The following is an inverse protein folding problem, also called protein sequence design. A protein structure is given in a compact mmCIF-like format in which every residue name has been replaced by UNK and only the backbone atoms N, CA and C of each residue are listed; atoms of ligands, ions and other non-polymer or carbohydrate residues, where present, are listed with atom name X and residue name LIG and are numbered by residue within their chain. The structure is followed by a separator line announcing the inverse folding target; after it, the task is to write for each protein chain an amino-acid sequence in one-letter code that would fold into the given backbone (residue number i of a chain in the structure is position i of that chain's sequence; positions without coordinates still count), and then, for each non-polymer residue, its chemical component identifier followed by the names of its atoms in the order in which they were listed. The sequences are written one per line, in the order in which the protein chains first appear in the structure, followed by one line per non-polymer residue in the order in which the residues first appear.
data_IF_632902872470
#
_entry.id   IF_632902872470
#
_cell.length_a   1.000
_cell.length_b   1.000
_cell.length_c   1.000
_cell.angle_alpha   90.00
_cell.angle_beta   90.00
_cell.angle_gamma   90.00
#
_symmetry.space_group_name_H-M   'P 1'
#
loop_
_entity.id
_entity.type
_entity.pdbx_description
1 polymer ?
#
# COMPACT_ATOMS: atom_id res chain seq x y z
N UNK A 1 -11.59 -9.22 -16.23
CA UNK A 1 -11.35 -9.08 -14.97
C UNK A 1 -10.33 -7.76 -14.14
N UNK A 2 -9.73 -7.66 -14.72
CA UNK A 2 -8.61 -6.35 -14.75
C UNK A 2 -9.36 -5.05 -14.15
N UNK A 3 -9.96 -4.77 -14.94
CA UNK A 3 -10.90 -3.66 -14.55
C UNK A 3 -11.63 -3.91 -13.49
N UNK A 4 -12.63 -4.71 -13.25
CA UNK A 4 -13.31 -5.22 -11.82
C UNK A 4 -12.66 -5.09 -10.89
N UNK A 5 -11.32 -5.13 -10.60
CA UNK A 5 -10.33 -5.24 -9.85
C UNK A 5 -9.78 -4.01 -9.40
N UNK A 6 -9.33 -3.40 -10.63
CA UNK A 6 -8.31 -1.77 -10.45
C UNK A 6 -9.83 -0.96 -9.98
N UNK A 7 -11.57 -0.96 -10.31
CA UNK A 7 -12.50 -0.25 -10.31
C UNK A 7 -12.52 -0.29 -8.51
N UNK A 8 -13.00 -1.89 -7.91
CA UNK A 8 -12.67 -2.19 -7.06
C UNK A 8 -11.47 -1.60 -5.72
N UNK A 9 -10.56 -1.49 -6.63
CA UNK A 9 -9.36 -1.42 -5.10
C UNK A 9 -9.37 0.40 -5.56
N UNK A 10 -9.42 0.97 -6.11
CA UNK A 10 -9.59 2.50 -6.37
C UNK A 10 -10.87 2.86 -5.87
N UNK A 11 -12.50 2.53 -5.56
CA UNK A 11 -13.25 2.60 -4.94
C UNK A 11 -13.85 2.05 -3.05
N UNK A 12 -13.27 1.08 -3.34
CA UNK A 12 -13.12 0.64 -1.96
C UNK A 12 -11.83 0.06 -1.08
N UNK A 13 -10.54 -0.45 -2.14
CA UNK A 13 -9.36 -0.58 -1.56
C UNK A 13 -8.90 0.57 -0.80
N UNK A 14 -8.88 2.04 -1.40
CA UNK A 14 -8.31 2.72 -0.92
C UNK A 14 -8.65 3.75 0.63
N UNK A 15 -10.27 3.17 0.56
CA UNK A 15 -10.52 3.83 1.66
C UNK A 15 -10.60 2.86 2.69
N UNK A 16 -10.22 1.46 2.50
CA UNK A 16 -10.14 0.42 3.44
C UNK A 16 -8.83 0.69 4.18
N UNK A 17 -8.20 1.10 3.08
CA UNK A 17 -6.29 1.05 3.48
C UNK A 17 -6.28 2.26 4.56
N UNK A 18 -7.04 3.19 3.61
CA UNK A 18 -6.56 4.80 4.58
C UNK A 18 -7.05 4.47 5.92
N UNK A 19 -8.58 3.51 5.76
CA UNK A 19 -9.45 3.62 7.25
C UNK A 19 -8.04 2.49 8.34
N UNK A 20 -7.69 1.53 8.11
CA UNK A 20 -6.79 0.80 8.09
C UNK A 20 -5.56 1.26 8.85
N UNK A 21 -4.74 2.01 7.80
CA UNK A 21 -3.85 3.03 8.48
C UNK A 21 -3.76 4.07 9.24
N UNK A 22 -4.76 4.93 8.93
CA UNK A 22 -4.90 5.58 10.37
C UNK A 22 -5.42 5.12 11.18
N UNK A 23 -6.17 4.33 11.43
CA UNK A 23 -6.66 3.75 13.13
C UNK A 23 -5.45 2.78 13.35
N UNK A 24 -4.40 2.00 12.40
CA UNK A 24 -3.12 1.10 13.02
C UNK A 24 -2.44 2.68 13.50
N UNK A 25 -2.08 3.61 12.83
CA UNK A 25 -1.47 5.32 13.29
C UNK A 25 -1.80 5.65 14.66
N UNK A 26 -3.63 5.60 14.44
CA UNK A 26 -3.42 6.10 16.11
C UNK A 26 -3.25 5.11 17.40
N UNK A 27 -3.64 4.35 17.12
CA UNK A 27 -3.36 2.94 18.01
C UNK A 27 -1.97 3.04 18.70
N UNK A 28 -1.29 3.05 17.64
CA UNK A 28 0.04 3.03 17.45
C UNK A 28 0.92 4.10 18.54
N UNK A 29 0.30 5.08 18.03
CA UNK A 29 0.54 6.41 18.57
C UNK A 29 0.12 6.17 20.04
N UNK A 30 -1.00 5.68 20.48
CA UNK A 30 -1.83 5.57 21.93
C UNK A 30 -1.19 4.58 22.27
N UNK A 31 -0.53 3.77 22.04
CA UNK A 31 0.69 2.33 23.00
C UNK A 31 1.86 2.52 23.12
N UNK A 32 2.51 3.78 21.87
CA UNK A 32 3.83 3.89 21.82
C UNK A 32 4.03 5.22 22.54
N UNK A 33 3.29 6.20 22.82
CA UNK A 33 3.40 7.79 22.68
C UNK A 33 4.35 8.74 21.88
N UNK A 34 5.17 7.49 20.56
CA UNK A 34 6.01 7.95 19.82
C UNK A 34 5.53 8.53 18.69
N UNK A 35 5.57 10.13 18.42
CA UNK A 35 5.11 9.94 17.01
C UNK A 35 5.77 10.16 15.98
N UNK A 36 7.33 9.80 16.05
CA UNK A 36 7.77 8.81 14.98
C UNK A 36 7.69 7.10 14.58
N UNK A 37 6.94 6.69 15.06
CA UNK A 37 6.46 5.55 14.88
C UNK A 37 4.99 4.99 14.82
N UNK A 38 4.03 6.13 14.81
CA UNK A 38 2.82 6.42 14.41
C UNK A 38 2.80 7.06 13.15
N UNK A 39 4.17 8.15 12.39
CA UNK A 39 4.32 8.45 11.20
C UNK A 39 4.40 7.45 10.79
N UNK A 40 5.22 6.23 10.74
CA UNK A 40 6.15 4.98 9.97
C UNK A 40 4.65 4.47 9.87
N UNK A 41 3.55 3.96 10.72
CA UNK A 41 2.55 2.91 10.26
C UNK A 41 1.56 3.76 9.91
N UNK A 42 1.22 5.33 10.05
CA UNK A 42 0.44 6.38 8.83
C UNK A 42 0.99 6.20 7.77
N UNK A 43 2.39 6.17 7.13
CA UNK A 43 2.68 6.26 5.87
C UNK A 43 2.71 5.41 5.40
N UNK A 44 2.82 4.17 6.09
CA UNK A 44 3.03 2.57 5.17
C UNK A 44 0.93 2.68 4.64
N UNK A 45 0.32 3.04 5.91
CA UNK A 45 -0.80 3.29 5.22
C UNK A 45 -1.05 3.77 4.03
N UNK A 46 -0.46 5.22 4.02
CA UNK A 46 -1.13 5.96 2.66
C UNK A 46 -0.27 5.24 1.79
N UNK A 47 0.97 4.80 1.54
CA UNK A 47 1.52 4.18 0.49
C UNK A 47 0.35 2.63 0.59
N UNK A 48 0.06 2.06 1.01
CA UNK A 48 -1.11 0.95 0.41
C UNK A 48 -2.03 1.81 -0.27
N UNK A 49 -2.78 2.76 0.43
CA UNK A 49 -3.94 3.84 -0.51
C UNK A 49 -3.35 3.93 -1.54
N UNK A 50 -2.38 4.73 -1.74
CA UNK A 50 -1.42 5.53 -2.84
C UNK A 50 -1.36 4.11 -4.43
N UNK A 51 -1.32 2.40 -3.78
CA UNK A 51 -1.53 1.58 -4.28
C UNK A 51 -2.80 1.22 -4.83
N UNK A 52 -3.81 1.43 -4.00
CA UNK A 52 -5.17 0.97 -4.23
C UNK A 52 -5.65 2.18 -5.43
N UNK A 53 -5.10 3.59 -5.28
CA UNK A 53 -5.19 4.55 -6.33
C UNK A 53 -5.18 4.29 -7.89
N UNK A 54 -3.58 3.66 -7.75
CA UNK A 54 -3.00 4.35 -9.17
C UNK A 54 -2.72 2.23 -9.42
N UNK A 55 -3.34 1.34 -9.35
CA UNK A 55 -3.14 -0.11 -9.45
C UNK A 55 -2.33 -0.69 -10.25
N UNK A 56 -2.78 0.32 -11.57
CA UNK A 56 -2.16 -0.31 -13.22
C UNK A 56 -0.35 0.50 -13.26
N UNK A 57 -0.40 1.27 -12.54
CA UNK A 57 1.17 1.60 -12.68
C UNK A 57 1.88 1.18 -11.54
N UNK A 58 1.23 0.35 -10.77
CA UNK A 58 1.86 -0.52 -9.48
C UNK A 58 2.39 -1.96 -9.41
N UNK A 59 1.47 -2.15 -10.77
CA UNK A 59 1.09 -3.46 -11.24
C UNK A 59 2.13 -3.40 -12.14
N UNK A 60 2.29 -2.67 -13.34
CA UNK A 60 3.09 -2.47 -13.82
C UNK A 60 4.77 -2.14 -13.97
N UNK A 61 5.23 -1.32 -12.42
CA UNK A 61 6.14 -1.27 -12.01
C UNK A 61 7.06 -2.76 -11.23
N UNK A 62 5.63 -3.46 -10.40
CA UNK A 62 5.99 -4.28 -9.84
C UNK A 62 6.22 -5.65 -10.73
N UNK A 63 5.93 -5.61 -11.71
CA UNK A 63 6.06 -7.13 -12.87
C UNK A 63 7.33 -6.26 -13.53
N UNK A 64 7.58 -5.41 -13.80
CA UNK A 64 9.20 -4.98 -13.92
C UNK A 64 9.88 -5.29 -13.08
N UNK A 65 9.91 -5.18 -11.60
CA UNK A 65 10.58 -5.34 -10.46
C UNK A 65 10.76 -6.86 -10.39
N UNK A 66 9.56 -7.39 -10.59
CA UNK A 66 9.70 -8.72 -10.53
C UNK A 66 10.59 -9.63 -11.66
N UNK A 67 10.15 -9.07 -12.64
CA UNK A 67 11.07 -9.67 -13.62
C UNK A 67 12.35 -9.14 -13.66
N UNK A 68 12.74 -7.96 -12.98
CA UNK A 68 14.44 -7.19 -13.27
C UNK A 68 14.89 -8.80 -11.89
N UNK A 69 14.31 -8.82 -10.58
CA UNK A 69 14.54 -10.16 -10.12
C UNK A 69 15.02 -11.57 -10.51
N UNK A 70 13.65 -11.95 -11.18
CA UNK A 70 13.59 -13.07 -11.51
C UNK A 70 15.41 -13.06 -12.71
N UNK A 71 15.14 -12.40 -13.58
CA UNK A 71 16.92 -11.79 -13.78
C UNK A 71 17.56 -11.98 -13.37
N UNK A 72 17.84 -11.41 -12.26
CA UNK A 72 18.74 -11.23 -10.95
C UNK A 72 19.00 -12.44 -10.75
N UNK A 73 18.10 -13.48 -9.83
CA UNK A 73 18.19 -14.64 -9.58
C UNK A 73 18.15 -15.81 -10.14
N UNK A 74 18.17 -15.66 -11.41
CA UNK A 74 18.38 -16.54 -12.88
C UNK A 74 20.49 -16.56 -13.09
N UNK A 75 20.61 -17.70 -12.25
CA UNK A 75 21.72 -18.34 -12.12
C UNK A 75 21.61 -19.31 -13.38
#
# INVERSE_FOLDING_TARGET
MKDLVTTFLKEQGVWVALGIGVGAGIYEFMKTKSFGKSLTVLSAGFVIAFFCLYPEEVLAKFGEGMNWALSHIKF
#
